data_IF_009563545504
#
_entry.id   IF_009563545504
#
_cell.length_a   1.000
_cell.length_b   1.000
_cell.length_c   1.000
_cell.angle_alpha   90.00
_cell.angle_beta   90.00
_cell.angle_gamma   90.00
#
_symmetry.space_group_name_H-M   'P 1'
#
loop_
_entity.id
_entity.type
_entity.pdbx_description
1 polymer ?
#
# COMPACT_ATOMS: atom_id res chain seq x y z
N UNK A 1 -11.41 -16.67 3.28
CA UNK A 1 -10.31 -17.47 3.11
C UNK A 1 -9.23 -17.56 3.82
N UNK A 2 -8.74 -18.34 4.38
CA UNK A 2 -7.63 -18.91 5.24
C UNK A 2 -6.32 -18.44 3.91
N UNK A 3 -5.30 -17.59 4.22
CA UNK A 3 -4.25 -17.32 3.94
C UNK A 3 -3.43 -18.52 3.32
N UNK A 4 -2.66 -18.78 1.90
CA UNK A 4 -2.24 -20.13 0.90
C UNK A 4 -0.94 -20.18 2.12
N UNK A 5 -0.32 -19.32 2.68
CA UNK A 5 1.14 -19.89 3.54
C UNK A 5 0.41 -18.90 4.84
N UNK A 6 0.37 -19.75 6.48
CA UNK A 6 -0.64 -19.57 7.39
C UNK A 6 0.80 -18.10 7.81
N UNK A 7 0.54 -17.08 8.29
CA UNK A 7 1.17 -15.71 8.96
C UNK A 7 1.73 -16.58 10.48
N UNK A 8 2.85 -15.72 10.35
CA UNK A 8 3.82 -16.15 12.20
C UNK A 8 3.15 -15.08 12.56
N UNK A 9 2.50 -15.76 14.12
CA UNK A 9 2.64 -14.40 14.87
C UNK A 9 3.28 -14.12 15.61
N UNK A 10 3.68 -12.82 16.42
CA UNK A 10 4.58 -12.67 17.61
C UNK A 10 4.50 -13.87 18.18
N UNK A 11 5.95 -14.23 18.43
CA UNK A 11 6.26 -14.91 19.83
C UNK A 11 6.27 -16.34 18.62
N UNK A 12 5.96 -16.73 17.72
CA UNK A 12 5.75 -17.94 16.88
C UNK A 12 7.03 -18.40 15.99
N UNK A 13 8.30 -17.30 16.31
CA UNK A 13 9.59 -17.57 15.21
C UNK A 13 10.36 -18.17 16.56
N UNK A 14 11.15 -18.87 15.66
CA UNK A 14 12.26 -19.57 17.07
C UNK A 14 13.26 -18.41 16.96
N UNK A 15 13.15 -17.41 15.77
CA UNK A 15 14.08 -16.51 15.47
C UNK A 15 13.56 -15.17 16.45
N UNK A 16 14.26 -14.52 17.55
CA UNK A 16 13.42 -13.90 18.32
C UNK A 16 13.52 -12.00 17.42
N UNK A 17 14.71 -11.97 16.45
CA UNK A 17 14.30 -10.57 16.17
C UNK A 17 13.46 -10.60 15.03
N UNK A 18 12.73 -11.78 14.24
CA UNK A 18 11.68 -11.84 13.99
C UNK A 18 10.05 -11.70 14.79
N UNK A 19 10.22 -12.15 15.81
CA UNK A 19 8.81 -11.70 16.79
C UNK A 19 9.05 -10.27 16.99
N UNK A 20 10.56 -9.50 17.84
CA UNK A 20 10.51 -8.21 17.43
C UNK A 20 10.07 -7.50 16.33
N UNK A 21 10.34 -7.69 15.56
CA UNK A 21 9.55 -7.15 14.44
C UNK A 21 8.13 -7.17 13.78
N UNK A 22 7.34 -8.28 14.63
CA UNK A 22 6.11 -8.62 14.05
C UNK A 22 5.33 -8.07 15.30
N UNK A 23 5.96 -7.73 16.49
CA UNK A 23 5.40 -6.89 17.33
C UNK A 23 5.22 -5.52 17.25
N UNK A 24 5.94 -5.07 16.84
CA UNK A 24 6.51 -3.56 15.99
C UNK A 24 5.53 -3.47 15.33
N UNK A 25 4.77 -3.93 13.91
CA UNK A 25 3.76 -4.12 13.16
C UNK A 25 2.98 -4.54 13.71
N UNK A 26 2.53 -5.09 14.72
CA UNK A 26 0.90 -5.13 15.07
C UNK A 26 0.86 -3.56 16.06
N UNK A 27 1.42 -3.28 16.97
CA UNK A 27 1.59 -2.11 17.87
C UNK A 27 1.42 -0.55 16.43
N UNK A 28 2.20 -0.46 15.59
CA UNK A 28 2.80 0.46 14.93
C UNK A 28 2.04 0.75 13.96
N UNK A 29 2.70 1.18 12.70
CA UNK A 29 2.10 1.96 11.58
C UNK A 29 0.66 1.55 11.15
N UNK A 30 0.61 0.06 11.10
CA UNK A 30 -0.94 -0.09 9.98
C UNK A 30 -1.54 -1.37 11.34
N UNK A 31 -0.92 -1.26 12.63
CA UNK A 31 -1.37 -2.42 13.26
C UNK A 31 -1.67 -3.73 13.22
N UNK A 32 -1.25 -4.74 12.09
CA UNK A 32 -1.51 -5.27 11.55
C UNK A 32 0.51 -6.30 10.95
N UNK A 33 0.15 -7.58 11.85
CA UNK A 33 1.32 -8.06 11.43
C UNK A 33 1.50 -9.50 10.04
N UNK A 34 0.27 -9.60 10.08
CA UNK A 34 0.19 -10.60 8.85
C UNK A 34 0.85 -10.66 7.69
N UNK A 35 0.73 -9.75 6.72
CA UNK A 35 1.98 -9.63 5.82
C UNK A 35 3.42 -10.13 6.14
N UNK A 36 3.43 -9.41 6.99
CA UNK A 36 5.51 -9.66 8.01
C UNK A 36 5.22 -11.21 8.11
N UNK A 37 4.37 -11.98 9.22
CA UNK A 37 4.59 -13.11 9.22
C UNK A 37 4.29 -14.09 8.38
N UNK A 38 4.16 -13.59 7.14
CA UNK A 38 4.08 -14.91 6.04
C UNK A 38 5.53 -14.33 5.35
N UNK A 39 6.14 -13.15 5.32
CA UNK A 39 7.34 -13.14 5.17
C UNK A 39 8.49 -13.73 6.07
N UNK A 40 7.90 -13.29 7.38
CA UNK A 40 9.03 -14.15 8.73
C UNK A 40 9.64 -15.27 8.62
N UNK A 41 8.47 -16.27 7.61
CA UNK A 41 8.99 -17.45 7.56
C UNK A 41 10.28 -17.76 6.72
N UNK A 42 10.76 -16.93 6.19
CA UNK A 42 12.29 -16.33 6.01
C UNK A 42 12.57 -15.27 6.42
N UNK A 43 13.39 -15.59 7.74
CA UNK A 43 13.92 -14.38 8.77
C UNK A 43 15.02 -13.64 7.34
N UNK A 44 15.36 -14.15 6.62
CA UNK A 44 16.46 -13.29 5.64
C UNK A 44 15.66 -11.72 5.42
N UNK A 45 14.49 -12.35 4.26
CA UNK A 45 13.54 -11.71 3.96
C UNK A 45 13.05 -10.28 4.77
N UNK A 46 12.57 -10.71 6.01
CA UNK A 46 11.76 -9.87 6.60
C UNK A 46 13.29 -8.68 7.22
N UNK A 47 14.09 -9.51 7.82
CA UNK A 47 14.99 -8.46 8.05
C UNK A 47 15.46 -7.80 7.02
N UNK A 48 16.01 -7.95 5.73
CA UNK A 48 15.88 -7.17 4.56
C UNK A 48 15.02 -5.74 4.07
N UNK A 49 13.65 -6.32 4.33
CA UNK A 49 12.64 -5.77 3.87
C UNK A 49 11.79 -4.37 5.01
N UNK A 50 12.37 -4.53 6.30
CA UNK A 50 11.90 -3.70 6.99
C UNK A 50 12.92 -2.82 7.31
N UNK A 51 14.11 -2.43 6.48
CA UNK A 51 14.87 -1.10 6.68
C UNK A 51 14.65 -0.39 5.28
N UNK A 52 14.27 -1.11 4.24
CA UNK A 52 13.56 -0.12 3.06
C UNK A 52 12.33 0.54 3.30
N UNK A 53 11.45 -0.06 4.26
CA UNK A 53 10.11 0.72 4.42
C UNK A 53 10.44 2.05 5.52
N UNK A 54 11.39 1.41 6.81
CA UNK A 54 11.88 2.37 7.11
C UNK A 54 12.15 3.35 6.97
N UNK A 55 12.83 3.53 5.63
CA UNK A 55 13.63 4.56 4.74
C UNK A 55 12.82 6.19 4.49
N UNK A 56 11.67 4.94 3.90
CA UNK A 56 10.98 5.97 3.34
C UNK A 56 9.86 6.74 4.34
N UNK A 57 9.26 5.48 5.35
CA UNK A 57 7.93 5.64 6.28
C UNK A 57 8.21 6.98 7.28
N UNK A 58 9.73 6.31 7.94
CA UNK A 58 10.07 7.24 9.12
C UNK A 58 11.09 8.12 8.84
N UNK A 59 11.72 8.21 7.83
CA UNK A 59 13.23 9.40 7.32
C UNK A 59 12.66 9.75 6.02
N UNK A 60 11.80 9.81 5.51
CA UNK A 60 12.16 10.20 4.08
C UNK A 60 11.58 11.87 3.96
N UNK A 61 11.70 12.38 2.52
CA UNK A 61 11.22 13.41 2.31
C UNK A 61 9.39 14.34 2.12
N UNK A 62 9.01 12.72 2.15
CA UNK A 62 7.59 13.04 1.68
C UNK A 62 6.76 13.14 3.00
N UNK A 63 5.49 13.40 3.49
CA UNK A 63 5.16 13.35 4.47
C UNK A 63 4.22 12.29 4.43
N UNK A 64 3.96 11.35 5.55
CA UNK A 64 3.57 10.24 5.57
C UNK A 64 2.23 10.14 5.11
N UNK A 65 1.16 10.74 5.30
CA UNK A 65 -0.33 10.92 4.77
C UNK A 65 -0.04 10.83 3.85
N UNK A 66 0.57 11.26 2.13
CA UNK A 66 0.85 10.99 1.42
C UNK A 66 1.22 9.86 0.44
N UNK A 67 2.15 9.25 1.44
CA UNK A 67 2.80 7.50 1.11
C UNK A 67 1.34 7.17 1.80
N UNK A 68 0.45 7.14 2.62
CA UNK A 68 -0.65 6.55 3.31
C UNK A 68 -1.77 6.68 1.84
N UNK A 69 -1.97 7.78 1.47
CA UNK A 69 -2.82 7.73 0.48
C UNK A 69 -2.71 6.84 -0.87
N UNK A 70 -1.26 7.36 -1.18
CA UNK A 70 -0.57 6.72 -2.17
C UNK A 70 -0.94 4.92 -2.32
N UNK A 71 -0.48 4.42 -0.93
CA UNK A 71 -0.48 3.14 -0.71
C UNK A 71 -1.79 2.35 -0.52
N UNK A 72 -2.61 3.06 -0.23
CA UNK A 72 -4.57 2.76 -0.34
C UNK A 72 -4.86 2.75 -1.84
N UNK A 73 -4.73 3.77 -2.77
CA UNK A 73 -4.72 4.20 -4.06
C UNK A 73 -4.34 3.03 -4.87
N UNK A 74 -2.90 2.74 -4.65
CA UNK A 74 -2.01 1.53 -5.24
C UNK A 74 -2.98 0.24 -4.85
N UNK A 75 -3.53 0.16 -3.40
CA UNK A 75 -4.09 -0.99 -3.04
C UNK A 75 -5.13 -1.31 -3.79
N UNK A 76 -6.28 -0.24 -4.18
CA UNK A 76 -7.28 -0.08 -5.02
C UNK A 76 -7.11 -0.48 -6.31
N UNK A 77 -6.23 0.20 -6.89
CA UNK A 77 -6.06 -0.10 -8.70
C UNK A 77 -5.30 -1.39 -8.64
N UNK A 78 -5.13 -2.10 -8.63
CA UNK A 78 -4.13 -3.38 -7.81
C UNK A 78 -5.78 -4.70 -7.56
N UNK A 79 -6.42 -4.11 -6.89
CA UNK A 79 -7.29 -4.58 -6.30
C UNK A 79 -7.21 -5.77 -5.17
N UNK A 80 -5.78 -5.51 -4.55
CA UNK A 80 -5.74 -5.63 -3.38
C UNK A 80 -6.86 -5.37 -1.88
N UNK A 81 -7.72 -6.27 -1.36
CA UNK A 81 -8.49 -6.36 -0.71
C UNK A 81 -7.90 -5.75 0.89
N UNK A 82 -7.03 -7.10 0.95
CA UNK A 82 -6.04 -6.65 2.23
C UNK A 82 -5.27 -5.24 2.46
N UNK A 83 -4.73 -4.94 1.27
CA UNK A 83 -4.21 -3.42 1.49
C UNK A 83 -4.99 -2.82 1.42
N UNK A 84 -6.04 -2.43 0.53
CA UNK A 84 -6.89 -1.51 0.49
C UNK A 84 -7.98 -1.34 2.04
N UNK A 85 -7.84 -2.04 3.12
CA UNK A 85 -8.81 -1.96 4.12
C UNK A 85 -7.95 -1.94 5.46
N UNK A 86 -6.42 -2.40 4.96
CA UNK A 86 -5.53 -1.91 6.30
C UNK A 86 -5.22 -0.44 6.27
N UNK A 87 -5.26 0.21 7.62
CA UNK A 87 -4.99 1.74 7.82
C UNK A 87 -3.85 2.60 8.81
N UNK A 88 -3.03 3.13 8.42
CA UNK A 88 -1.97 3.64 9.32
C UNK A 88 -2.79 4.23 10.29
N UNK A 89 -2.33 4.18 11.41
CA UNK A 89 -3.06 4.86 12.83
C UNK A 89 -2.19 5.74 12.82
N UNK A 90 -1.13 6.45 12.51
CA UNK A 90 -0.23 7.31 12.81
C UNK A 90 -1.14 8.21 11.95
N UNK A 91 -1.83 8.36 10.68
CA UNK A 91 -1.91 9.58 9.96
C UNK A 91 -3.36 9.22 9.40
N UNK A 92 -4.34 8.67 10.10
CA UNK A 92 -5.72 8.37 10.29
C UNK A 92 -6.32 9.63 10.10
N UNK A 93 -6.17 10.48 10.78
CA UNK A 93 -6.89 11.65 10.99
C UNK A 93 -7.13 12.87 9.90
N UNK A 94 -5.75 12.63 8.89
CA UNK A 94 -5.22 12.98 8.07
C UNK A 94 -5.90 12.70 6.89
N UNK A 95 -5.53 11.65 6.69
CA UNK A 95 -6.47 10.33 5.43
C UNK A 95 -7.85 10.22 5.60
N UNK A 96 -8.43 9.28 6.97
CA UNK A 96 -9.74 9.29 6.98
C UNK A 96 -10.48 10.61 6.82
N UNK A 97 -10.89 11.63 6.69
CA UNK A 97 -12.01 12.57 5.74
C UNK A 97 -11.41 12.75 4.28
N UNK A 98 -10.64 12.01 3.51
CA UNK A 98 -10.03 12.13 1.85
C UNK A 98 -10.33 11.07 1.50
N UNK A 99 -10.64 10.10 1.94
CA UNK A 99 -11.14 8.47 1.34
C UNK A 99 -12.10 8.58 0.67
N UNK A 100 -12.98 9.10 0.80
CA UNK A 100 -14.36 9.04 -0.01
C UNK A 100 -13.97 9.34 -1.45
N UNK A 101 -13.00 10.85 -0.99
CA UNK A 101 -12.61 11.20 -2.96
C UNK A 101 -10.86 10.23 -3.11
N UNK A 102 -10.12 10.03 -2.38
CA UNK A 102 -9.44 9.00 -2.43
C UNK A 102 -9.62 8.13 -3.40
N UNK A 103 -11.09 7.25 -3.28
CA UNK A 103 -11.39 5.88 -4.30
C UNK A 103 -12.19 6.31 -4.79
N UNK A 104 -12.63 7.79 -5.64
CA UNK A 104 -13.86 7.99 -6.11
C UNK A 104 -12.97 9.08 -7.25
N UNK A 105 -13.38 10.25 -7.04
CA UNK A 105 -13.19 11.32 -8.01
C UNK A 105 -11.71 12.42 -7.20
N UNK A 106 -10.38 11.84 -7.93
CA UNK A 106 -9.44 12.55 -6.96
C UNK A 106 -9.14 14.19 -7.74
N UNK A 107 -10.22 14.86 -8.39
CA UNK A 107 -9.87 16.09 -8.81
C UNK A 107 -10.25 17.01 -7.88
N UNK A 108 -11.38 16.71 -6.50
CA UNK A 108 -12.13 17.52 -6.03
C UNK A 108 -11.02 18.29 -5.21
N UNK A 109 -11.68 19.40 -4.71
CA UNK A 109 -10.96 20.11 -3.80
C UNK A 109 -10.75 20.16 -2.78
N UNK A 110 -10.50 18.67 -1.75
CA UNK A 110 -10.20 18.29 -0.67
C UNK A 110 -8.60 17.74 -0.86
N UNK A 111 -8.12 17.33 -2.09
CA UNK A 111 -6.56 17.52 -2.45
C UNK A 111 -5.73 18.69 -2.44
N UNK A 112 -4.81 18.43 -2.08
CA UNK A 112 -3.62 19.40 -2.38
C UNK A 112 -2.85 19.09 -3.52
N UNK A 113 -2.32 20.40 -4.24
CA UNK A 113 -2.03 19.67 -5.54
C UNK A 113 -0.93 18.67 -5.39
N UNK A 114 -0.23 18.54 -4.22
CA UNK A 114 0.80 17.05 -3.95
C UNK A 114 0.10 16.40 -3.53
N UNK A 115 -0.99 16.12 -2.81
CA UNK A 115 -1.53 14.83 -2.91
C UNK A 115 -2.24 14.20 -4.05
N UNK A 116 -3.06 15.34 -4.56
CA UNK A 116 -3.41 15.10 -6.16
C UNK A 116 -2.80 13.95 -6.92
N UNK A 117 -1.07 14.93 -6.71
CA UNK A 117 -0.10 14.07 -8.05
C UNK A 117 0.22 13.24 -7.77
N UNK A 118 0.61 12.90 -6.56
CA UNK A 118 1.03 11.83 -5.64
C UNK A 118 0.02 10.17 -5.79
N UNK A 119 -1.18 10.66 -5.35
CA UNK A 119 -1.92 9.69 -5.64
C UNK A 119 -2.50 9.72 -7.14
N UNK A 120 -2.64 10.47 -8.14
CA UNK A 120 -2.73 10.02 -9.55
C UNK A 120 -0.95 9.65 -10.27
N UNK A 121 -0.14 9.72 -9.42
CA UNK A 121 1.31 8.97 -9.88
C UNK A 121 0.90 7.73 -9.24
N UNK A 122 0.38 7.32 -8.43
CA UNK A 122 -0.23 5.81 -7.93
C UNK A 122 -0.93 5.10 -8.69
N UNK A 123 -2.29 5.82 -9.13
CA UNK A 123 -2.74 5.21 -10.41
C UNK A 123 -2.22 4.78 -11.54
N UNK A 124 -1.56 5.68 -12.22
CA UNK A 124 -0.61 5.64 -12.67
C UNK A 124 0.51 4.54 -12.75
N UNK A 125 1.22 3.83 -12.06
CA UNK A 125 1.94 2.87 -12.00
C UNK A 125 1.08 2.01 -11.44
N UNK A 126 0.24 1.90 -10.82
CA UNK A 126 -0.93 0.71 -10.50
C UNK A 126 -1.50 0.12 -11.70
N UNK A 127 -1.74 0.92 -12.68
CA UNK A 127 -1.76 0.33 -14.15
C UNK A 127 -0.91 0.32 -14.97
N UNK A 128 -0.62 0.98 -16.25
CA UNK A 128 0.57 1.17 -17.01
C UNK A 128 1.55 1.81 -17.35
N UNK A 129 2.48 2.10 -16.18
CA UNK A 129 3.62 2.90 -15.91
C UNK A 129 4.31 3.41 -17.28
N UNK A 130 4.00 2.71 -18.61
CA UNK A 130 4.87 2.91 -20.19
C UNK A 130 3.54 4.34 -20.26
N UNK A 131 2.72 4.32 -19.78
CA UNK A 131 1.98 5.69 -20.30
C UNK A 131 2.12 6.93 -19.45
N UNK A 132 2.46 6.92 -18.67
CA UNK A 132 3.43 8.50 -17.95
C UNK A 132 4.02 8.91 -18.58
N UNK A 133 3.28 9.81 -18.88
CA UNK A 133 4.12 11.12 -19.77
C UNK A 133 4.92 12.02 -19.35
N UNK A 134 6.00 12.83 -20.38
CA UNK A 134 6.74 13.50 -19.60
C UNK A 134 6.38 14.95 -19.37
N UNK A 135 4.70 15.40 -19.82
CA UNK A 135 4.09 16.16 -19.69
C UNK A 135 3.28 16.41 -18.11
N UNK A 136 3.37 14.89 -17.79
CA UNK A 136 2.96 14.65 -16.03
C UNK A 136 3.96 14.51 -15.19
N UNK A 137 5.45 14.60 -15.71
CA UNK A 137 6.21 14.62 -15.05
C UNK A 137 7.14 16.09 -14.71
N UNK A 138 6.91 16.83 -16.19
CA UNK A 138 6.78 18.15 -15.65
C UNK A 138 5.75 18.99 -14.42
N UNK A 139 4.91 18.32 -14.43
CA UNK A 139 3.44 18.73 -13.33
C UNK A 139 4.05 17.99 -11.91
N UNK A 140 4.75 17.18 -11.55
CA UNK A 140 5.98 16.39 -10.76
C UNK A 140 6.53 17.88 -10.02
N UNK A 141 7.69 17.90 -10.79
CA UNK A 141 8.76 18.78 -10.87
C UNK A 141 8.43 20.34 -10.56
N UNK A 142 7.05 20.66 -10.66
CA UNK A 142 6.43 21.61 -10.42
C UNK A 142 5.99 22.00 -8.59
N UNK A 143 6.03 20.68 -8.42
CA UNK A 143 5.33 20.60 -6.29
C UNK A 143 6.69 19.77 -6.00
N UNK A 144 7.72 19.09 -6.44
CA UNK A 144 7.98 17.97 -5.71
C UNK A 144 9.78 18.13 -6.30
N UNK A 145 10.34 18.09 -5.24
CA UNK A 145 12.39 17.98 -5.52
C UNK A 145 12.59 16.53 -6.58
N UNK A 146 13.69 16.14 -6.78
CA UNK A 146 14.25 15.03 -7.64
C UNK A 146 14.14 14.22 -6.72
N UNK A 147 14.43 14.63 -5.46
CA UNK A 147 14.75 13.20 -4.40
C UNK A 147 13.28 13.24 -3.93
N UNK A 148 12.28 13.82 -3.62
CA UNK A 148 10.77 13.75 -3.42
C UNK A 148 10.33 12.86 -4.59
N UNK A 149 10.52 13.24 -5.94
CA UNK A 149 9.83 12.46 -7.15
C UNK A 149 10.58 11.07 -6.74
N UNK A 150 11.74 10.68 -6.74
CA UNK A 150 12.39 9.23 -6.72
C UNK A 150 11.72 8.59 -5.25
N UNK A 151 11.70 9.34 -4.40
CA UNK A 151 11.06 8.51 -2.88
C UNK A 151 9.52 8.32 -3.00
N UNK A 152 8.86 8.96 -3.81
CA UNK A 152 7.37 8.99 -4.57
C UNK A 152 7.35 7.66 -5.43
N UNK A 153 8.46 7.20 -6.80
CA UNK A 153 7.98 6.41 -7.42
C UNK A 153 8.72 5.38 -6.68
N UNK A 154 9.85 5.27 -5.72
CA UNK A 154 10.46 4.12 -5.25
C UNK A 154 9.12 3.53 -4.39
N UNK A 155 8.56 4.31 -3.47
CA UNK A 155 7.10 4.04 -2.66
C UNK A 155 6.25 3.13 -3.23
N UNK A 156 5.84 4.11 -4.12
CA UNK A 156 4.64 3.38 -5.07
C UNK A 156 5.11 1.86 -5.55
N UNK A 157 6.33 2.03 -6.39
CA UNK A 157 7.06 0.48 -6.93
C UNK A 157 6.89 -0.38 -5.71
N UNK A 158 6.90 -0.22 -4.47
CA UNK A 158 6.88 -0.90 -3.35
C UNK A 158 5.58 -1.39 -2.62
N UNK A 159 4.91 -0.72 -2.94
CA UNK A 159 3.27 -0.93 -2.45
C UNK A 159 2.68 -1.99 -3.89
N UNK A 160 3.00 -1.20 -5.06
CA UNK A 160 3.27 -2.64 -6.24
C UNK A 160 3.46 -3.96 -6.21
N UNK A 161 4.95 -3.89 -5.37
CA UNK A 161 5.06 -5.21 -4.91
C UNK A 161 4.42 -6.19 -3.54
N UNK A 162 3.96 -5.39 -2.54
CA UNK A 162 3.29 -5.56 -1.55
C UNK A 162 1.77 -6.37 -1.74
N UNK A 163 1.18 -5.27 -3.11
CA UNK A 163 -0.15 -6.25 -3.79
C UNK A 163 -0.17 -7.08 -4.41
N UNK A 164 0.80 -7.21 -4.91
CA UNK A 164 1.25 -8.51 -5.95
C UNK A 164 1.31 -9.73 -4.83
N UNK A 165 2.02 -9.03 -3.73
CA UNK A 165 2.73 -10.64 -2.45
C UNK A 165 1.20 -10.93 -2.14
N UNK A 166 0.92 -9.68 -1.55
CA UNK A 166 -0.96 -10.41 -0.57
C UNK A 166 -2.01 -10.72 -1.43
N UNK A 167 -2.04 -10.44 -2.94
CA UNK A 167 -3.12 -10.99 -3.57
C UNK A 167 -2.62 -12.64 -3.73
N UNK A 168 -1.23 -12.73 -4.32
CA UNK A 168 -0.92 -14.20 -4.72
C UNK A 168 -0.68 -15.21 -3.18
N UNK A 169 -0.50 -14.48 -2.18
CA UNK A 169 -0.90 -15.25 -0.54
C UNK A 169 -2.05 -15.42 -0.10
N UNK A 170 -3.36 -14.87 -1.02
CA UNK A 170 -4.29 -14.75 -1.14
C UNK A 170 -4.67 -14.27 0.93
N UNK A 171 -3.96 -12.86 1.29
CA UNK A 171 -3.93 -12.72 3.01
C UNK A 171 -5.57 -12.17 2.87
N UNK A 172 -5.61 -12.41 4.03
CA UNK A 172 -7.66 -12.02 4.21
C UNK A 172 -7.37 -10.83 5.02
N UNK A 173 -8.16 -9.90 4.48
CA UNK A 173 -8.79 -8.88 5.54
C UNK A 173 -9.65 -9.06 6.26
N UNK A 174 -9.49 -8.73 7.30
CA UNK A 174 -10.93 -8.98 8.97
C UNK A 174 -12.14 -8.85 8.14
N UNK A 175 -13.13 -9.37 8.49
CA UNK A 175 -14.53 -9.82 8.25
C UNK A 175 -15.22 -8.42 7.76
N UNK A 176 -14.36 -7.50 8.70
CA UNK A 176 -15.29 -5.84 8.87
C UNK A 176 -14.80 -4.97 8.08
N UNK A 177 -13.82 -5.56 7.35
CA UNK A 177 -12.90 -4.67 6.20
C UNK A 177 -13.75 -4.69 4.69
N UNK A 178 -14.96 -3.89 4.63
CA UNK A 178 -14.82 -3.65 3.15
C UNK A 178 -14.02 -3.14 2.11
N UNK A 179 -13.75 -4.14 1.05
CA UNK A 179 -13.59 -3.27 -0.10
C UNK A 179 -14.23 -2.10 -0.28
N UNK A 180 -13.76 -0.83 -0.92
CA UNK A 180 -14.27 0.37 -1.29
C UNK A 180 -15.15 0.06 -2.02
N UNK A 181 -14.55 -0.81 -3.08
CA UNK A 181 -15.52 -1.12 -4.40
C UNK A 181 -16.37 -2.26 -4.35
N UNK A 182 -16.99 -2.52 -3.30
CA UNK A 182 -17.46 -3.87 -3.40
C UNK A 182 -16.76 -5.10 -3.74
N UNK A 183 -15.39 -5.55 -4.35
CA UNK A 183 -14.80 -6.29 -4.83
C UNK A 183 -14.68 -7.08 -3.39
N UNK A 184 -15.24 -8.12 -3.73
CA UNK A 184 -14.78 -9.52 -2.81
C UNK A 184 -13.76 -10.57 -3.12
N UNK A 185 -12.54 -10.58 -2.01
CA UNK A 185 -11.31 -11.48 -2.20
C UNK A 185 -11.19 -12.72 -1.40
N UNK A 186 -10.93 -13.57 -2.29
CA UNK A 186 -10.44 -13.34 -3.77
C UNK A 186 -11.68 -13.24 -4.74
N UNK A 187 -11.48 -12.49 -5.58
CA UNK A 187 -12.36 -12.83 -7.33
C UNK A 187 -12.85 -14.21 -7.36
N UNK A 188 -14.42 -14.34 -7.41
CA UNK A 188 -14.94 -15.67 -7.55
C UNK A 188 -14.77 -16.29 -9.07
N UNK A 189 -14.09 -15.09 -9.79
CA UNK A 189 -14.18 -15.32 -11.27
C UNK A 189 -12.66 -14.17 -12.18
N UNK A 190 -11.87 -15.17 -12.58
CA UNK A 190 -10.95 -14.38 -12.97
C UNK A 190 -10.90 -13.88 -14.13
N UNK A 191 -12.34 -14.06 -14.60
CA UNK A 191 -12.51 -13.21 -15.82
C UNK A 191 -13.56 -11.71 -15.77
N UNK A 192 -13.91 -11.89 -14.46
CA UNK A 192 -14.66 -10.55 -14.11
C UNK A 192 -13.59 -9.15 -14.02
N UNK A 193 -12.50 -10.22 -13.42
CA UNK A 193 -11.03 -8.79 -13.67
C UNK A 193 -11.10 -8.41 -14.92
N UNK A 194 -11.11 -8.60 -16.03
CA UNK A 194 -10.84 -8.57 -17.44
C UNK A 194 -12.52 -7.65 -17.99
N UNK A 195 -13.17 -8.04 -17.30
CA UNK A 195 -14.15 -7.14 -17.92
C UNK A 195 -14.80 -5.73 -17.47
N UNK A 196 -13.90 -5.26 -16.40
CA UNK A 196 -13.61 -3.88 -15.68
C UNK A 196 -12.78 -3.19 -16.15
N UNK A 197 -11.86 -3.36 -16.74
CA UNK A 197 -11.07 -2.76 -17.33
C UNK A 197 -10.52 -1.94 -18.82
N UNK A 198 -12.09 -1.79 -19.08
CA UNK A 198 -12.52 -1.26 -21.33
C UNK A 198 -12.81 0.13 -20.37
#
# INVERSE_FOLDING_TARGET
MPSRVEPLDPGESDDEEVNEILEQFEDGWWADSAMMGTIGKVPSLLKSIVPVFEAFFAGGHIQPHIFEMMRLKTGEINRCAYCASVRSQSVRDEVGPKEDALFGDIEVDEFTARERLAVELAEKMGGDPNYISDEFFDELRAEFTEEEIVELVFACSIFNWGNKYNITMTMDAEESSQYPNGLEYPLEDPEDVRASGD
#
